data_IF_734707186594
#
_entry.id   IF_734707186594
#
_cell.length_a   1.000
_cell.length_b   1.000
_cell.length_c   1.000
_cell.angle_alpha   90.00
_cell.angle_beta   90.00
_cell.angle_gamma   90.00
#
_symmetry.space_group_name_H-M   'P 1'
#
loop_
_entity.id
_entity.type
_entity.pdbx_description
1 polymer ?
#
# COMPACT_ATOMS: atom_id res chain seq x y z
N UNK A 1 1.61 7.09 2.60
CA UNK A 1 2.31 7.51 1.37
C UNK A 1 3.17 6.21 1.29
N UNK A 2 3.81 5.98 0.53
CA UNK A 2 5.12 5.01 0.07
C UNK A 2 5.86 5.41 -0.38
N UNK A 3 7.74 5.31 0.21
CA UNK A 3 8.81 5.84 -0.58
C UNK A 3 9.39 4.48 -0.87
N UNK A 4 9.81 4.51 -2.09
CA UNK A 4 10.77 3.08 -2.68
C UNK A 4 11.79 3.54 -2.28
N UNK A 5 12.55 2.18 -1.68
CA UNK A 5 13.94 2.47 -1.66
C UNK A 5 14.87 1.87 -3.03
N UNK A 6 15.81 2.65 -3.41
CA UNK A 6 16.85 2.35 -4.30
C UNK A 6 17.94 1.38 -4.29
N UNK A 7 18.04 0.74 -2.93
CA UNK A 7 19.03 -0.25 -2.21
C UNK A 7 20.39 0.07 -1.93
N UNK A 8 20.26 1.63 -1.82
CA UNK A 8 21.59 2.18 -1.10
C UNK A 8 21.07 3.16 0.37
N UNK A 9 20.13 2.34 0.89
CA UNK A 9 20.13 3.24 2.06
C UNK A 9 19.22 4.66 2.00
N UNK A 10 18.71 5.02 0.54
CA UNK A 10 18.00 6.35 0.22
C UNK A 10 16.48 5.29 -0.27
N UNK A 11 15.86 6.43 -0.66
CA UNK A 11 14.46 6.52 -0.86
C UNK A 11 13.93 7.53 -2.05
N UNK A 12 12.92 7.28 -2.86
CA UNK A 12 12.67 8.23 -3.79
C UNK A 12 11.50 9.57 -3.31
N UNK A 13 11.21 10.11 -4.36
CA UNK A 13 10.11 10.99 -3.33
C UNK A 13 9.01 9.85 -3.13
N UNK A 14 8.46 10.81 -2.18
CA UNK A 14 7.06 9.68 -1.46
C UNK A 14 6.06 10.18 -2.57
N UNK A 15 5.03 9.11 -2.87
CA UNK A 15 3.80 8.65 -3.56
C UNK A 15 2.71 8.80 -2.63
N UNK A 16 1.65 9.45 -3.24
CA UNK A 16 0.69 9.46 -2.15
C UNK A 16 -0.25 8.33 -2.73
N UNK A 17 -0.74 7.61 -1.99
CA UNK A 17 -1.85 6.49 -2.19
C UNK A 17 -3.28 6.95 -1.42
N UNK A 18 -4.08 7.89 -1.15
CA UNK A 18 -5.24 8.37 -0.43
C UNK A 18 -6.09 6.97 -0.16
N UNK A 19 -6.47 6.62 0.80
CA UNK A 19 -7.29 5.51 1.84
C UNK A 19 -8.62 6.49 1.56
N UNK A 20 -8.83 7.63 1.40
CA UNK A 20 -10.25 8.45 1.18
C UNK A 20 -10.50 8.91 2.90
N UNK A 21 -11.43 9.62 2.95
CA UNK A 21 -11.83 10.12 4.10
C UNK A 21 -11.98 9.49 5.35
N UNK A 22 -12.08 9.90 6.87
CA UNK A 22 -12.22 8.96 7.80
C UNK A 22 -11.45 7.47 7.73
N UNK A 23 -10.21 7.67 7.10
CA UNK A 23 -9.90 6.22 6.71
C UNK A 23 -8.89 5.63 8.01
N UNK A 24 -9.16 6.05 9.23
CA UNK A 24 -8.18 5.20 10.54
C UNK A 24 -7.87 3.78 10.12
N UNK A 25 -6.86 3.65 9.57
CA UNK A 25 -6.04 2.69 9.00
C UNK A 25 -5.77 1.08 9.97
N UNK A 26 -5.99 -0.07 10.39
CA UNK A 26 -5.43 -0.57 12.01
C UNK A 26 -4.59 -1.73 11.36
N UNK A 27 -4.70 -2.26 10.05
CA UNK A 27 -3.57 -3.35 9.74
C UNK A 27 -3.67 -2.79 7.94
N UNK A 28 -2.04 -3.64 7.73
CA UNK A 28 -1.57 -3.58 6.78
C UNK A 28 -0.78 -5.40 6.11
N UNK A 29 -0.99 -5.47 4.95
CA UNK A 29 -0.35 -6.66 4.57
C UNK A 29 0.51 -6.71 3.14
N UNK A 30 1.95 -7.54 2.79
CA UNK A 30 2.33 -7.43 1.86
C UNK A 30 2.24 -8.47 1.00
N UNK A 31 1.35 -8.89 -0.16
CA UNK A 31 1.41 -10.34 -0.92
C UNK A 31 0.96 -10.27 -2.30
N UNK A 32 1.41 -11.22 -2.83
CA UNK A 32 1.16 -11.12 -4.68
C UNK A 32 -0.41 -11.71 -4.29
N UNK A 33 -1.61 -10.42 -4.78
CA UNK A 33 -3.01 -10.91 -4.38
C UNK A 33 -3.60 -11.42 -5.73
N UNK A 34 -2.81 -10.37 -6.99
CA UNK A 34 -3.87 -11.00 -8.24
C UNK A 34 -2.51 -11.99 -9.29
N UNK A 35 -1.76 -12.86 -8.43
CA UNK A 35 -0.88 -13.82 -9.14
C UNK A 35 -0.16 -12.83 -10.44
N UNK A 36 0.42 -11.83 -9.97
CA UNK A 36 1.41 -11.17 -11.51
C UNK A 36 2.44 -11.46 -11.45
N UNK A 37 3.24 -12.26 -9.72
CA UNK A 37 4.53 -11.99 -9.29
C UNK A 37 5.18 -10.97 -8.45
N UNK A 38 4.26 -10.18 -8.68
CA UNK A 38 4.57 -8.38 -7.48
C UNK A 38 4.22 -8.52 -5.97
N UNK A 39 4.86 -7.93 -5.13
CA UNK A 39 3.55 -7.90 -3.85
C UNK A 39 2.88 -6.94 -4.17
N UNK A 40 1.55 -7.01 -3.81
CA UNK A 40 0.79 -6.39 -3.72
C UNK A 40 0.52 -5.67 -2.05
N UNK A 41 -0.26 -4.44 -1.76
CA UNK A 41 -0.18 -4.16 -0.25
C UNK A 41 -2.19 -4.18 0.17
N UNK A 42 -2.24 -4.71 0.54
CA UNK A 42 -3.50 -4.78 1.36
C UNK A 42 -4.24 -3.72 2.57
N UNK A 43 -4.64 -2.58 2.50
CA UNK A 43 -4.53 -2.42 3.94
C UNK A 43 -6.11 -2.25 4.37
N UNK A 44 -6.13 -2.50 6.09
CA UNK A 44 -7.62 -2.52 6.48
C UNK A 44 -8.40 -1.22 6.91
N UNK A 45 -9.22 -0.02 6.38
CA UNK A 45 -9.20 0.71 6.69
C UNK A 45 -10.67 0.78 7.56
N UNK A 46 -10.12 0.78 9.26
CA UNK A 46 -11.36 0.57 9.91
C UNK A 46 -12.26 1.68 10.35
N UNK A 47 -12.01 3.01 10.03
CA UNK A 47 -13.05 4.22 9.71
C UNK A 47 -14.16 4.47 8.67
N UNK A 48 -13.68 3.88 7.64
CA UNK A 48 -14.65 3.24 6.42
C UNK A 48 -15.12 1.99 6.22
N UNK A 49 -14.83 1.38 6.74
CA UNK A 49 -15.74 -0.09 7.36
C UNK A 49 -15.18 -1.21 5.72
N UNK A 50 -13.52 -0.73 5.38
CA UNK A 50 -13.54 -1.41 3.93
C UNK A 50 -11.89 -1.98 3.93
N UNK A 51 -11.60 -2.07 2.60
CA UNK A 51 -10.40 -2.64 2.78
C UNK A 51 -9.75 -1.91 1.37
N UNK A 52 -8.82 -1.65 1.23
CA UNK A 52 -8.02 -0.90 0.45
C UNK A 52 -7.01 -2.17 -0.38
N UNK A 53 -6.98 -2.07 -1.72
CA UNK A 53 -6.28 -2.94 -2.10
C UNK A 53 -4.80 -1.93 -3.47
N UNK A 54 -3.87 -2.25 -3.15
CA UNK A 54 -3.26 -0.86 -3.89
C UNK A 54 -2.01 -2.38 -4.72
N UNK A 55 -2.43 -2.40 -6.17
CA UNK A 55 -1.79 -3.87 -6.71
C UNK A 55 -0.31 -3.07 -7.40
N UNK A 56 0.45 -3.78 -6.74
CA UNK A 56 1.99 -3.40 -7.91
C UNK A 56 1.90 -4.07 -9.49
N UNK A 57 2.51 -3.50 -10.03
CA UNK A 57 2.44 -4.08 -11.60
C UNK A 57 3.38 -3.73 -12.40
N UNK A 58 4.78 -3.89 -11.66
CA UNK A 58 6.11 -3.66 -12.13
C UNK A 58 7.17 -3.93 -10.40
#
# INVERSE_FOLDING_TARGET
CILFGIGDGRFTNQTWYPLGFNSDPNWIIFQDLNNDGWEDIAVAVYGADNVKILLNLC
#
